data_IF_896027238014
#
_entry.id   IF_896027238014
#
_cell.length_a   1.000
_cell.length_b   1.000
_cell.length_c   1.000
_cell.angle_alpha   90.00
_cell.angle_beta   90.00
_cell.angle_gamma   90.00
#
_symmetry.space_group_name_H-M   'P 1'
#
loop_
_entity.id
_entity.type
_entity.pdbx_description
1 polymer ?
#
# COMPACT_ATOMS: atom_id res chain seq x y z
N UNK A 1 7.22 6.73 -7.31
CA UNK A 1 6.13 7.80 -6.39
C UNK A 1 4.97 7.95 -6.67
N UNK A 2 4.56 8.18 -7.84
CA UNK A 2 2.33 8.67 -7.91
C UNK A 2 1.96 7.18 -8.67
N UNK A 3 3.04 6.88 -9.25
CA UNK A 3 2.59 5.29 -10.21
C UNK A 3 2.72 4.24 -8.71
N UNK A 4 3.48 4.46 -7.72
CA UNK A 4 3.47 3.03 -6.76
C UNK A 4 2.28 3.34 -5.55
N UNK A 5 2.19 4.58 -5.41
CA UNK A 5 1.31 5.18 -4.37
C UNK A 5 -0.19 4.82 -4.59
N UNK A 6 -0.56 5.24 -6.08
CA UNK A 6 -1.99 5.31 -6.64
C UNK A 6 -1.92 3.62 -7.47
N UNK A 7 -2.48 2.99 -6.58
CA UNK A 7 -2.66 1.46 -6.97
C UNK A 7 -3.83 0.96 -6.37
N UNK A 8 -3.58 -0.14 -5.90
CA UNK A 8 -4.44 -1.04 -5.60
C UNK A 8 -5.47 -0.16 -4.23
N UNK A 9 -4.67 0.37 -3.65
CA UNK A 9 -5.63 1.03 -2.68
C UNK A 9 -6.89 2.49 -2.63
N UNK A 10 -7.06 2.66 -3.97
CA UNK A 10 -7.91 3.47 -4.20
C UNK A 10 -9.09 2.92 -4.19
N UNK A 11 -9.12 1.52 -5.08
CA UNK A 11 -10.69 0.97 -4.95
C UNK A 11 -11.05 0.38 -3.67
N UNK A 12 -10.31 0.21 -2.86
CA UNK A 12 -10.89 -0.15 -1.03
C UNK A 12 -11.83 1.34 -0.44
N UNK A 13 -11.40 2.87 -1.00
CA UNK A 13 -11.90 4.04 -0.31
C UNK A 13 -13.48 4.20 -0.18
N UNK A 14 -13.63 3.85 -1.46
CA UNK A 14 -15.60 4.04 -1.66
C UNK A 14 -16.10 2.96 -0.73
N UNK A 15 -15.73 1.81 -0.06
CA UNK A 15 -16.01 0.88 0.91
C UNK A 15 -16.03 1.44 2.21
N UNK A 16 -14.41 2.36 2.29
CA UNK A 16 -14.65 2.95 3.66
C UNK A 16 -15.37 4.29 3.91
N UNK A 17 -16.09 4.61 2.66
CA UNK A 17 -17.43 5.74 2.88
C UNK A 17 -18.25 5.28 2.75
N UNK A 18 -18.71 4.26 2.76
CA UNK A 18 -20.04 3.55 3.18
C UNK A 18 -19.89 3.22 4.35
N UNK A 19 -18.84 2.99 5.03
CA UNK A 19 -18.74 2.48 6.23
C UNK A 19 -18.88 3.35 7.35
N UNK A 20 -17.99 4.23 6.91
CA UNK A 20 -18.22 5.72 8.13
C UNK A 20 -18.91 7.22 7.68
N UNK A 21 -19.64 6.98 6.65
CA UNK A 21 -20.56 8.44 5.83
C UNK A 21 -19.22 9.11 5.08
N UNK A 22 -20.17 9.77 4.28
CA UNK A 22 -19.50 10.74 3.49
C UNK A 22 -19.13 12.26 4.31
N UNK A 23 -19.66 12.64 5.17
CA UNK A 23 -18.51 13.67 5.47
C UNK A 23 -17.12 13.02 6.68
N UNK A 24 -17.57 12.00 7.79
CA UNK A 24 -16.29 11.71 8.46
C UNK A 24 -15.25 11.03 7.86
N UNK A 25 -15.42 10.38 6.39
CA UNK A 25 -14.50 9.43 5.62
C UNK A 25 -13.79 10.80 4.88
N UNK A 26 -14.80 11.77 4.26
CA UNK A 26 -13.73 13.17 3.80
C UNK A 26 -13.37 13.63 4.97
N UNK A 27 -13.25 13.93 5.60
CA UNK A 27 -12.31 14.63 6.56
C UNK A 27 -11.58 13.51 7.34
N UNK A 28 -11.34 12.28 7.16
CA UNK A 28 -10.27 11.24 7.62
C UNK A 28 -9.46 11.29 6.46
N UNK A 29 -9.94 11.54 5.44
CA UNK A 29 -9.31 11.41 4.17
C UNK A 29 -7.96 12.34 4.06
N UNK A 30 -8.90 13.72 4.33
CA UNK A 30 -7.88 14.71 4.14
C UNK A 30 -6.94 14.89 5.46
N UNK A 31 -7.74 14.32 6.80
CA UNK A 31 -6.71 14.53 7.60
C UNK A 31 -5.23 13.87 7.54
N UNK A 32 -5.29 12.36 7.12
CA UNK A 32 -4.70 11.16 6.87
C UNK A 32 -3.68 11.59 5.57
N UNK A 33 -4.06 12.27 4.44
CA UNK A 33 -3.49 13.09 3.73
C UNK A 33 -2.58 13.69 4.51
N UNK A 34 -3.15 15.34 4.84
CA UNK A 34 -2.05 15.98 5.38
C UNK A 34 -1.13 15.63 6.79
N UNK A 35 -1.21 14.55 7.25
CA UNK A 35 -0.50 13.62 8.00
C UNK A 35 0.49 12.67 7.54
N UNK A 36 0.60 12.23 6.58
CA UNK A 36 0.96 11.49 5.53
C UNK A 36 2.19 12.77 5.01
N UNK A 37 1.74 13.73 4.36
CA UNK A 37 2.16 14.38 3.99
C UNK A 37 3.29 14.92 4.65
N UNK A 38 3.06 15.60 5.80
CA UNK A 38 4.51 16.33 7.13
C UNK A 38 4.88 15.02 7.53
N UNK A 39 4.96 13.77 7.24
CA UNK A 39 6.11 12.91 7.68
C UNK A 39 6.48 12.24 6.76
N UNK A 40 6.13 12.54 5.20
CA UNK A 40 6.65 12.34 4.11
C UNK A 40 7.97 13.17 4.63
N UNK A 41 7.41 14.69 4.60
CA UNK A 41 8.23 15.78 4.78
C UNK A 41 9.74 15.48 5.44
N UNK A 42 9.65 14.52 6.59
CA UNK A 42 9.92 14.47 7.50
C UNK A 42 10.99 13.39 6.89
N UNK A 43 10.75 12.19 6.44
CA UNK A 43 11.30 11.48 5.74
C UNK A 43 12.89 12.17 5.25
N UNK A 44 12.35 13.15 4.17
CA UNK A 44 13.07 13.67 3.19
C UNK A 44 13.79 14.88 4.31
N UNK A 45 13.54 15.19 5.20
CA UNK A 45 14.44 16.36 6.01
C UNK A 45 16.03 15.13 6.96
N UNK A 46 15.18 14.24 6.99
CA UNK A 46 16.67 13.47 7.47
C UNK A 46 17.09 12.92 6.56
N UNK A 47 16.94 12.34 5.52
CA UNK A 47 17.71 11.78 4.40
C UNK A 47 18.66 13.00 3.76
N UNK A 48 18.01 14.18 3.70
CA UNK A 48 19.05 15.29 3.88
C UNK A 48 20.35 16.10 4.90
N UNK A 49 20.10 15.16 5.69
CA UNK A 49 21.23 15.45 6.66
C UNK A 49 22.01 14.31 6.96
N UNK A 50 21.37 12.79 6.51
CA UNK A 50 22.35 11.81 6.20
C UNK A 50 21.97 10.77 4.75
N UNK A 51 23.21 11.25 4.21
CA UNK A 51 22.42 10.79 2.43
C UNK A 51 23.22 9.61 2.49
N UNK A 52 24.03 8.65 3.31
CA UNK A 52 24.06 7.48 3.55
C UNK A 52 23.25 6.51 3.31
N UNK A 53 21.87 6.96 3.66
CA UNK A 53 21.08 5.88 4.43
C UNK A 53 20.18 5.57 3.07
N UNK A 54 20.07 4.54 2.42
CA UNK A 54 19.02 4.09 1.19
C UNK A 54 17.88 3.34 1.51
N UNK A 55 17.65 2.67 2.74
CA UNK A 55 16.64 1.99 3.16
C UNK A 55 16.34 2.30 3.75
N UNK A 56 14.69 2.23 4.68
CA UNK A 56 14.56 1.96 6.16
C UNK A 56 15.58 1.17 7.46
N UNK A 57 16.02 0.25 6.97
CA UNK A 57 17.02 -0.71 7.55
C UNK A 57 18.39 -0.05 7.95
N UNK A 58 18.77 1.05 6.84
CA UNK A 58 20.09 1.29 7.24
C UNK A 58 19.73 2.94 7.96
N UNK A 59 18.64 3.56 8.43
CA UNK A 59 17.59 4.71 9.18
C UNK A 59 17.76 4.00 10.23
N UNK A 60 17.19 2.53 10.83
CA UNK A 60 17.23 1.59 11.74
C UNK A 60 18.62 1.87 12.61
N UNK A 61 19.74 1.49 11.44
CA UNK A 61 20.87 1.53 12.23
C UNK A 61 21.35 2.54 12.26
N UNK A 62 21.16 4.10 12.07
CA UNK A 62 21.51 5.37 12.81
C UNK A 62 20.52 5.22 14.19
N UNK A 63 19.41 4.80 14.24
CA UNK A 63 18.81 5.14 15.64
C UNK A 63 19.38 4.07 16.69
N UNK A 64 19.03 3.26 16.39
CA UNK A 64 19.28 1.77 17.24
C UNK A 64 20.98 0.94 16.64
N UNK A 65 21.78 1.25 16.43
CA UNK A 65 22.52 0.25 16.28
C UNK A 65 22.27 -1.33 15.09
N UNK A 66 23.02 -2.07 15.28
CA UNK A 66 22.99 -3.39 14.65
C UNK A 66 21.60 -3.80 14.68
N UNK A 67 20.45 -3.69 16.12
CA UNK A 67 19.34 -4.45 16.47
C UNK A 67 18.58 -3.41 15.60
N UNK A 68 18.64 -1.91 14.98
CA UNK A 68 17.47 -1.25 14.77
C UNK A 68 17.65 -1.54 13.26
N UNK A 69 19.15 -2.08 12.85
CA UNK A 69 19.20 -2.19 11.17
C UNK A 69 17.99 -3.53 10.85
N UNK A 70 18.08 -4.46 11.87
CA UNK A 70 17.29 -5.96 11.85
C UNK A 70 16.20 -5.66 11.61
N UNK A 71 15.60 -5.01 12.62
CA UNK A 71 13.84 -4.77 13.12
C UNK A 71 13.59 -3.87 11.75
N UNK A 72 14.15 -3.18 11.41
CA UNK A 72 13.34 -1.91 10.50
C UNK A 72 13.71 -2.37 8.77
N UNK A 73 14.70 -3.38 8.77
CA UNK A 73 15.17 -4.04 7.59
C UNK A 73 13.98 -5.16 7.32
N UNK A 74 14.19 -6.09 8.20
CA UNK A 74 13.10 -6.99 8.05
C UNK A 74 11.69 -6.56 7.97
N UNK A 75 11.21 -5.64 8.84
CA UNK A 75 9.78 -4.69 9.03
C UNK A 75 9.89 -4.36 7.44
N UNK A 76 10.41 -3.82 6.77
CA UNK A 76 10.76 -3.59 5.75
C UNK A 76 10.40 -4.64 4.46
N UNK A 77 11.12 -5.50 4.63
CA UNK A 77 11.11 -6.58 3.74
C UNK A 77 9.61 -7.64 4.10
N UNK A 78 8.93 -7.50 4.80
CA UNK A 78 7.58 -7.94 5.16
C UNK A 78 6.64 -7.05 5.16
N UNK A 79 6.85 -5.61 4.68
CA UNK A 79 5.12 -4.99 4.38
C UNK A 79 5.77 -5.10 3.22
N UNK A 80 6.59 -5.41 2.13
CA UNK A 80 7.13 -5.80 0.78
C UNK A 80 6.25 -6.99 0.31
N UNK A 81 6.50 -8.17 1.16
CA UNK A 81 5.87 -9.13 0.83
C UNK A 81 4.40 -9.29 1.39
N UNK A 82 3.39 -8.70 2.25
CA UNK A 82 1.97 -8.54 2.49
C UNK A 82 1.75 -7.71 1.18
N UNK A 83 2.68 -6.48 0.48
CA UNK A 83 2.21 -5.57 -0.59
C UNK A 83 2.00 -6.62 -1.83
N UNK A 84 3.20 -7.59 -1.77
CA UNK A 84 2.78 -8.19 -3.03
C UNK A 84 1.45 -9.39 -2.78
N UNK A 85 0.96 -9.87 -1.58
CA UNK A 85 -0.41 -10.64 -1.16
C UNK A 85 -0.91 -9.42 -1.93
N UNK A 86 -1.11 -8.70 -1.29
CA UNK A 86 -2.49 -7.69 -1.87
C UNK A 86 -2.83 -7.94 -3.10
N UNK A 87 -1.98 -7.43 -3.93
CA UNK A 87 -1.99 -7.86 -5.38
C UNK A 87 -1.92 -9.12 -5.98
N UNK A 88 -1.76 -10.11 -5.74
CA UNK A 88 -2.16 -11.56 -5.45
C UNK A 88 -3.66 -11.77 -5.58
N UNK A 89 -4.10 -11.26 -4.14
CA UNK A 89 -5.38 -11.26 -3.93
C UNK A 89 -6.18 -10.48 -5.15
N UNK A 90 -5.84 -9.54 -5.52
CA UNK A 90 -6.50 -8.02 -6.29
C UNK A 90 -6.54 -9.30 -7.29
N UNK A 91 -5.43 -10.07 -7.89
CA UNK A 91 -5.38 -10.57 -9.44
C UNK A 91 -6.58 -11.97 -9.27
N UNK A 92 -6.60 -12.84 -7.82
CA UNK A 92 -7.67 -13.48 -7.70
C UNK A 92 -8.72 -12.79 -7.76
N UNK A 93 -9.03 -11.92 -7.79
CA UNK A 93 -11.00 -10.67 -7.64
C UNK A 93 -11.10 -10.68 -9.16
N UNK A 94 -9.91 -10.00 -9.90
CA UNK A 94 -9.67 -9.84 -11.07
C UNK A 94 -10.27 -11.28 -12.39
N UNK A 95 -9.51 -12.21 -11.99
CA UNK A 95 -10.15 -13.49 -12.89
C UNK A 95 -11.09 -14.32 -12.47
N UNK A 96 -11.38 -14.03 -10.54
CA UNK A 96 -12.82 -14.18 -10.21
C UNK A 96 -13.96 -13.62 -11.13
N UNK A 97 -13.64 -12.15 -11.60
CA UNK A 97 -14.93 -11.20 -12.07
C UNK A 97 -14.83 -11.29 -13.50
N UNK A 98 -13.53 -12.01 -14.14
CA UNK A 98 -13.73 -12.08 -15.75
C UNK A 98 -13.85 -12.99 -16.00
N UNK A 99 -13.91 -14.30 -15.43
CA UNK A 99 -14.16 -15.77 -15.68
C UNK A 99 -15.58 -16.14 -15.29
N UNK A 100 -16.59 -15.88 -14.49
CA UNK A 100 -17.53 -15.95 -13.75
C UNK A 100 -17.34 -16.69 -12.94
N UNK A 101 -16.07 -16.93 -11.89
CA UNK A 101 -15.64 -17.53 -11.49
C UNK A 101 -15.39 -19.89 -12.41
N UNK A 102 -14.72 -19.71 -13.37
CA UNK A 102 -14.63 -20.26 -14.27
C UNK A 102 -13.77 -21.81 -13.38
N UNK A 103 -12.59 -21.39 -12.52
CA UNK A 103 -11.70 -22.56 -11.94
C UNK A 103 -11.77 -21.55 -10.34
N UNK A 104 -11.13 -23.02 -9.62
CA UNK A 104 -10.73 -22.83 -8.18
C UNK A 104 -9.96 -21.16 -8.26
N UNK A 105 -10.11 -20.48 -7.14
CA UNK A 105 -9.72 -19.31 -7.08
C UNK A 105 -8.08 -19.35 -6.52
N UNK A 106 -7.79 -20.49 -5.71
CA UNK A 106 -6.37 -20.91 -5.76
C UNK A 106 -5.25 -21.01 -6.76
N UNK A 107 -6.10 -21.40 -7.70
CA UNK A 107 -5.63 -21.88 -9.29
C UNK A 107 -5.28 -20.49 -10.16
N UNK A 108 -6.09 -19.23 -9.64
CA UNK A 108 -5.87 -18.23 -9.75
C UNK A 108 -4.87 -17.95 -9.28
N UNK A 109 -4.47 -17.82 -8.24
CA UNK A 109 -3.54 -17.23 -7.03
C UNK A 109 -1.77 -17.82 -7.85
N UNK A 110 -2.01 -18.72 -8.00
CA UNK A 110 -1.06 -19.82 -8.25
C UNK A 110 -0.73 -19.19 -9.95
N UNK A 111 -1.63 -18.43 -10.94
CA UNK A 111 -1.32 -18.20 -11.87
C UNK A 111 -1.10 -16.85 -11.54
N UNK A 112 -1.21 -15.84 -10.84
CA UNK A 112 -0.65 -14.60 -10.67
C UNK A 112 0.76 -14.67 -9.96
N UNK A 113 0.31 -15.48 -9.14
CA UNK A 113 2.11 -15.77 -8.88
C UNK A 113 3.27 -16.24 -10.06
N UNK A 114 2.76 -16.92 -11.00
CA UNK A 114 3.76 -17.26 -12.12
C UNK A 114 4.34 -15.70 -12.90
N UNK A 115 2.79 -15.25 -13.28
CA UNK A 115 2.81 -14.12 -14.12
C UNK A 115 3.64 -12.80 -13.25
N UNK A 116 3.35 -12.65 -12.27
CA UNK A 116 4.22 -11.91 -11.64
C UNK A 116 5.86 -11.82 -11.14
N UNK A 117 5.99 -13.16 -11.18
CA UNK A 117 7.23 -14.02 -10.65
C UNK A 117 7.76 -13.46 -12.07
N UNK A 118 7.07 -14.13 -13.11
CA UNK A 118 8.35 -13.88 -14.42
C UNK A 118 8.50 -12.38 -14.58
N UNK A 119 7.66 -12.02 -14.39
CA UNK A 119 7.75 -10.28 -14.75
C UNK A 119 8.72 -9.68 -13.78
N UNK A 120 8.82 -10.00 -12.47
CA UNK A 120 10.09 -9.37 -11.77
C UNK A 120 11.63 -10.15 -12.07
N UNK A 121 11.37 -11.25 -12.78
CA UNK A 121 12.99 -11.52 -13.03
C UNK A 121 14.03 -10.82 -13.73
N UNK A 122 13.51 -10.20 -14.67
CA UNK A 122 14.55 -9.24 -15.06
C UNK A 122 15.27 -8.31 -14.33
N UNK A 123 16.63 -8.03 -13.53
CA UNK A 123 17.40 -7.65 -12.70
C UNK A 123 17.42 -5.93 -13.52
N UNK A 124 17.42 -5.26 -14.33
CA UNK A 124 17.32 -3.95 -14.78
C UNK A 124 16.14 -3.42 -14.62
N UNK A 125 16.47 -2.12 -13.99
CA UNK A 125 15.78 -1.19 -13.79
C UNK A 125 15.30 -0.20 -14.74
N UNK A 126 16.00 -0.13 -16.10
CA UNK A 126 15.67 0.41 -17.21
C UNK A 126 14.15 0.69 -17.69
N UNK A 127 13.74 -0.36 -17.74
CA UNK A 127 12.39 -0.37 -18.07
C UNK A 127 11.15 0.05 -17.20
N UNK A 128 11.67 0.20 -15.87
CA UNK A 128 10.61 0.19 -14.61
C UNK A 128 9.72 1.32 -14.23
N UNK A 129 10.25 2.58 -15.15
CA UNK A 129 9.61 3.76 -15.92
C UNK A 129 8.85 3.73 -16.69
N UNK A 130 9.03 2.83 -17.55
CA UNK A 130 7.46 2.65 -18.58
C UNK A 130 6.79 1.70 -17.95
N UNK A 131 7.07 0.59 -17.54
CA UNK A 131 5.96 -0.03 -16.73
C UNK A 131 5.22 0.80 -15.56
N UNK A 132 5.17 1.67 -14.72
CA UNK A 132 5.11 2.07 -13.68
C UNK A 132 3.97 3.56 -14.26
N UNK A 133 4.25 3.66 -15.92
CA UNK A 133 3.86 4.66 -16.14
C UNK A 133 2.57 4.20 -17.37
N UNK A 134 3.11 3.04 -17.45
CA UNK A 134 1.13 1.98 -18.05
C UNK A 134 0.46 1.14 -16.74
N UNK A 135 1.33 1.24 -15.82
CA UNK A 135 0.49 1.20 -14.39
C UNK A 135 -0.87 2.25 -13.78
N UNK A 136 -0.19 3.54 -14.03
CA UNK A 136 -0.87 4.68 -13.51
C UNK A 136 -2.48 4.71 -14.61
N UNK A 137 -1.36 4.64 -15.49
CA UNK A 137 -2.16 4.84 -16.79
C UNK A 137 -3.23 4.39 -16.68
N UNK A 138 -3.29 2.51 -16.65
CA UNK A 138 -4.38 1.99 -16.44
C UNK A 138 -5.43 1.93 -15.32
N UNK A 139 -4.71 2.41 -13.80
CA UNK A 139 -5.51 2.66 -12.80
C UNK A 139 -6.13 4.04 -13.08
N UNK A 140 -5.72 4.78 -13.77
CA UNK A 140 -6.16 5.60 -13.90
C UNK A 140 -7.81 6.20 -14.86
N UNK A 141 -7.73 5.25 -16.02
CA UNK A 141 -7.97 4.80 -17.01
C UNK A 141 -9.63 4.05 -16.30
N UNK A 142 -9.33 3.22 -15.44
CA UNK A 142 -9.60 1.72 -14.44
C UNK A 142 -11.15 2.71 -13.80
N UNK A 143 -10.20 4.17 -12.79
CA UNK A 143 -11.14 4.44 -11.90
C UNK A 143 -11.71 5.14 -12.37
N UNK A 144 -11.97 6.17 -13.46
CA UNK A 144 -12.45 7.01 -14.06
C UNK A 144 -13.84 6.21 -14.89
N UNK A 145 -13.77 4.96 -15.40
CA UNK A 145 -14.25 4.39 -16.46
C UNK A 145 -15.47 3.61 -14.93
N UNK A 146 -14.99 3.62 -13.81
CA UNK A 146 -15.92 2.99 -12.60
C UNK A 146 -16.56 4.24 -12.30
N UNK A 147 -16.15 5.35 -11.91
CA UNK A 147 -16.98 6.38 -11.76
C UNK A 147 -18.26 7.17 -12.69
N UNK A 148 -17.83 7.51 -13.94
CA UNK A 148 -18.48 7.21 -14.99
C UNK A 148 -20.02 6.48 -15.11
N UNK A 149 -19.41 4.75 -15.26
CA UNK A 149 -20.29 3.92 -14.70
C UNK A 149 -21.38 3.87 -13.34
N UNK A 150 -20.74 3.71 -12.74
CA UNK A 150 -21.63 4.10 -11.39
C UNK A 150 -22.63 5.58 -11.43
N UNK A 151 -22.62 6.63 -11.90
CA UNK A 151 -23.03 7.79 -12.36
C UNK A 151 -23.79 7.43 -13.67
N UNK A 152 -23.80 6.51 -14.02
CA UNK A 152 -24.95 6.20 -15.34
C UNK A 152 -25.63 5.04 -14.85
N UNK A 153 -25.08 4.08 -13.71
CA UNK A 153 -25.86 2.96 -13.68
C UNK A 153 -26.66 3.28 -12.24
N UNK A 154 -26.61 4.65 -11.80
CA UNK A 154 -27.18 5.16 -9.91
C UNK A 154 -28.33 4.74 -10.73
N UNK A 155 -29.17 4.71 -9.28
CA UNK A 155 -30.72 4.51 -9.31
C UNK A 155 -31.33 5.64 -9.06
N UNK A 156 -32.27 5.82 -8.90
CA UNK A 156 -33.11 7.33 -9.33
C UNK A 156 -33.07 7.59 -8.05
N UNK A 157 -32.55 6.74 -6.53
CA UNK A 157 -33.22 6.78 -5.35
C UNK A 157 -32.33 6.34 -4.48
N UNK A 158 -30.60 6.60 -4.44
CA UNK A 158 -29.58 6.18 -3.23
C UNK A 158 -29.58 7.29 -2.24
N UNK A 159 -30.13 6.62 -1.06
CA UNK A 159 -30.08 7.24 0.42
C UNK A 159 -28.55 7.61 0.41
N UNK A 160 -27.76 8.41 0.47
CA UNK A 160 -26.53 8.81 0.88
C UNK A 160 -26.51 9.53 2.05
N UNK A 161 -25.86 8.04 3.36
CA UNK A 161 -25.86 8.18 4.47
C UNK A 161 -24.61 9.10 4.97
N UNK A 162 -25.08 10.49 5.31
CA UNK A 162 -24.42 11.32 5.68
C UNK A 162 -22.78 11.76 6.83
N UNK A 163 -23.69 10.14 7.59
CA UNK A 163 -23.03 10.17 9.02
C UNK A 163 -23.75 8.68 8.99
N UNK A 164 -23.26 7.73 9.22
CA UNK A 164 -23.47 6.04 9.97
C UNK A 164 -23.21 6.20 11.18
N UNK A 165 -24.11 5.46 11.89
CA UNK A 165 -23.93 4.88 13.30
C UNK A 165 -23.35 3.48 13.20
N UNK A 166 -22.08 3.26 13.16
CA UNK A 166 -20.84 2.33 13.02
C UNK A 166 -20.60 1.63 14.31
N UNK A 167 -20.05 0.31 14.10
CA UNK A 167 -19.56 -0.35 15.75
C UNK A 167 -17.63 0.66 15.70
N UNK A 168 -17.69 0.52 16.71
CA UNK A 168 -16.28 0.71 16.70
C UNK A 168 -15.21 0.04 16.21
N UNK A 169 -15.58 -1.29 15.77
CA UNK A 169 -14.68 -2.18 14.87
C UNK A 169 -14.71 -2.08 13.56
N UNK A 170 -15.86 -1.91 12.98
CA UNK A 170 -16.01 -1.57 11.82
C UNK A 170 -15.48 -0.28 11.16
N UNK A 171 -15.30 1.27 12.24
CA UNK A 171 -15.23 2.48 12.07
C UNK A 171 -13.50 2.29 12.04
N UNK A 172 -13.03 1.11 12.81
CA UNK A 172 -11.41 1.38 13.12
C UNK A 172 -10.98 0.44 11.60
N UNK A 173 -11.40 -0.31 11.15
CA UNK A 173 -11.15 -0.88 9.72
C UNK A 173 -11.18 -0.31 8.79
N UNK A 174 -11.98 0.77 8.23
CA UNK A 174 -12.29 1.41 7.47
C UNK A 174 -11.37 2.67 7.40
N UNK A 175 -10.88 3.50 8.55
CA UNK A 175 -9.70 4.32 8.95
C UNK A 175 -8.53 3.25 8.58
N UNK A 176 -8.22 2.41 8.90
CA UNK A 176 -7.04 1.95 8.39
C UNK A 176 -6.74 1.31 6.71
N UNK A 177 -8.09 1.10 6.23
CA UNK A 177 -7.99 0.95 4.58
C UNK A 177 -7.86 2.76 4.33
N UNK A 178 -8.46 3.43 4.99
CA UNK A 178 -7.44 4.80 4.26
C UNK A 178 -6.29 4.94 4.35
N UNK A 179 -5.67 4.72 5.89
CA UNK A 179 -4.61 4.76 6.11
C UNK A 179 -3.48 3.78 4.65
N UNK A 180 -4.31 2.69 4.60
CA UNK A 180 -3.55 1.63 3.33
C UNK A 180 -2.80 2.79 2.12
N UNK A 181 -4.30 3.51 1.60
CA UNK A 181 -3.98 3.98 0.46
C UNK A 181 -2.80 5.19 0.32
N UNK A 182 -2.44 5.61 1.75
CA UNK A 182 -1.27 6.49 1.72
C UNK A 182 0.04 6.15 2.50
N UNK A 183 0.02 4.57 2.07
CA UNK A 183 1.38 4.00 2.63
C UNK A 183 2.36 3.28 1.54
N UNK A 184 3.35 5.19 0.83
CA UNK A 184 4.38 4.84 0.19
C UNK A 184 5.55 5.14 0.51
N UNK A 185 5.47 5.77 2.56
CA UNK A 185 6.73 6.31 2.99
C UNK A 185 8.02 5.20 2.75
N UNK A 186 7.68 4.43 3.01
CA UNK A 186 8.75 2.91 2.91
C UNK A 186 9.66 2.96 1.45
N UNK A 187 9.06 3.27 0.59
CA UNK A 187 10.02 3.60 -0.54
C UNK A 187 10.63 4.96 -0.98
N UNK A 188 10.28 5.99 -0.14
CA UNK A 188 10.99 7.28 0.13
C UNK A 188 11.65 7.49 -0.24
N UNK A 189 13.39 6.76 0.68
CA UNK A 189 14.38 6.47 0.53
C UNK A 189 14.84 6.02 -0.59
N UNK A 190 14.73 5.30 -0.72
CA UNK A 190 15.28 4.28 -2.76
C UNK A 190 14.98 5.64 -3.48
N UNK A 191 13.56 6.10 -3.53
CA UNK A 191 13.48 7.27 -4.56
C UNK A 191 14.05 8.61 -4.43
N UNK A 192 14.58 8.80 -2.91
CA UNK A 192 15.41 9.97 -3.12
C UNK A 192 16.76 8.96 -3.76
N UNK A 193 17.25 8.19 -3.32
CA UNK A 193 19.01 7.67 -3.86
C UNK A 193 18.79 7.96 -5.17
N UNK A 194 18.16 7.47 -6.00
CA UNK A 194 17.77 7.68 -7.19
C UNK A 194 17.78 8.75 -8.37
N UNK A 195 17.28 9.71 -7.50
CA UNK A 195 17.17 11.43 -7.54
C UNK A 195 18.43 12.09 -7.81
N UNK A 196 18.29 12.85 -9.51
CA UNK A 196 19.74 13.46 -9.36
C UNK A 196 20.01 14.70 -7.96
N UNK A 197 19.52 15.39 -7.90
CA UNK A 197 18.91 16.16 -6.68
C UNK A 197 18.37 15.45 -5.84
N UNK A 198 18.23 15.12 -4.50
CA UNK A 198 17.81 14.98 -3.22
C UNK A 198 16.52 16.32 -2.70
N UNK A 199 16.90 17.23 -2.71
CA UNK A 199 16.56 18.72 -2.41
C UNK A 199 15.06 18.97 -2.98
N UNK A 200 14.97 18.24 -3.88
CA UNK A 200 13.82 18.23 -4.85
C UNK A 200 13.23 17.64 -4.95
N UNK A 201 12.58 16.41 -4.26
CA UNK A 201 12.17 15.56 -3.28
C UNK A 201 11.17 16.10 -3.02
N UNK A 202 10.81 17.24 -2.04
CA UNK A 202 10.12 17.59 -1.26
C UNK A 202 8.95 18.34 -2.79
N UNK A 203 8.97 18.68 -3.67
CA UNK A 203 8.60 19.39 -5.03
C UNK A 203 7.77 17.67 -5.42
N UNK A 204 8.18 17.15 -5.06
CA UNK A 204 7.23 15.91 -6.03
C UNK A 204 7.05 14.91 -5.33
N UNK A 205 7.31 15.38 -3.63
CA UNK A 205 6.14 15.01 -2.52
C UNK A 205 5.44 15.40 -3.02
N UNK A 206 5.29 16.95 -2.97
CA UNK A 206 3.89 18.13 -3.17
C UNK A 206 2.74 17.73 -4.26
N UNK A 207 3.24 17.22 -5.58
CA UNK A 207 2.97 16.89 -6.76
C UNK A 207 2.00 15.58 -6.17
N UNK A 208 2.91 14.38 -5.44
CA UNK A 208 2.16 12.98 -5.41
C UNK A 208 1.06 13.33 -4.54
N UNK A 209 1.03 14.24 -3.04
CA UNK A 209 0.26 14.49 -2.32
C UNK A 209 -1.08 14.79 -2.88
N UNK A 210 -0.87 15.99 -3.25
CA UNK A 210 -1.93 16.91 -3.93
C UNK A 210 -2.87 15.49 -5.34
N UNK A 211 -1.98 14.56 -6.11
CA UNK A 211 -2.68 14.45 -7.04
C UNK A 211 -3.31 13.47 -6.37
N UNK A 212 -2.83 12.27 -5.17
CA UNK A 212 -3.42 10.88 -4.42
C UNK A 212 -4.67 11.57 -4.17
N UNK A 213 -4.28 12.89 -3.10
CA UNK A 213 -5.98 13.35 -2.54
C UNK A 213 -6.73 13.73 -3.59
N UNK A 214 -6.35 13.98 -4.56
CA UNK A 214 -7.70 14.53 -5.15
C UNK A 214 -8.15 13.53 -5.84
N UNK A 215 -7.47 12.57 -6.28
CA UNK A 215 -7.97 11.18 -7.08
C UNK A 215 -9.21 10.34 -5.87
N UNK A 216 -8.04 10.04 -4.56
CA UNK A 216 -8.59 9.59 -3.68
C UNK A 216 -10.02 9.90 -3.08
N UNK A 217 -10.16 11.37 -2.91
CA UNK A 217 -11.76 12.17 -2.39
C UNK A 217 -12.60 11.88 -3.66
N UNK A 218 -11.94 11.83 -4.52
CA UNK A 218 -13.32 12.16 -6.26
C UNK A 218 -13.65 10.66 -5.93
N UNK A 219 -12.92 10.31 -6.73
CA UNK A 219 -13.10 8.80 -6.58
C UNK A 219 -14.31 8.19 -5.44
N UNK A 220 -13.45 8.15 -4.08
CA UNK A 220 -14.14 7.80 -3.01
C UNK A 220 -15.66 8.50 -2.89
N UNK A 221 -15.81 9.32 -2.58
CA UNK A 221 -16.91 10.40 -2.68
C UNK A 221 -17.97 9.88 -3.82
N UNK A 222 -17.79 9.98 -4.93
CA UNK A 222 -18.20 10.19 -6.78
C UNK A 222 -18.90 8.83 -6.54
N UNK A 223 -17.91 7.58 -6.48
CA UNK A 223 -18.89 6.11 -6.40
C UNK A 223 -19.24 6.30 -5.31
N UNK A 224 -19.17 5.96 -4.03
CA UNK A 224 -20.55 6.06 -3.29
C UNK A 224 -21.68 6.52 -3.24
N UNK A 225 -21.31 8.31 -3.68
CA UNK A 225 -22.63 9.03 -3.79
C UNK A 225 -23.54 8.25 -5.16
N UNK A 226 -23.15 7.27 -5.80
CA UNK A 226 -23.78 6.96 -7.21
C UNK A 226 -24.46 5.16 -6.87
N UNK A 227 -23.43 4.47 -5.73
CA UNK A 227 -23.38 3.19 -5.40
C UNK A 227 -24.45 3.27 -4.33
N UNK A 228 -24.17 3.98 -3.22
CA UNK A 228 -24.51 3.81 -2.04
C UNK A 228 -24.04 3.04 -0.92
N UNK A 229 -24.46 2.66 -0.04
CA UNK A 229 -24.21 1.20 1.57
C UNK A 229 -23.61 0.23 1.01
N UNK A 230 -23.96 -0.09 -0.11
CA UNK A 230 -23.64 -1.84 -0.55
C UNK A 230 -22.65 -1.43 -1.90
N UNK A 231 -21.49 -0.53 -1.60
CA UNK A 231 -20.38 -0.65 -2.57
C UNK A 231 -19.80 -1.88 -1.85
N UNK A 232 -19.19 -2.95 -2.96
CA UNK A 232 -17.94 -3.98 -2.63
C UNK A 232 -16.75 -3.48 -2.24
N UNK A 233 -15.61 -4.30 -1.91
CA UNK A 233 -14.56 -3.20 -2.08
C UNK A 233 -13.54 -4.97 -2.88
N UNK A 234 -12.73 -4.58 -3.98
CA UNK A 234 -13.05 -3.21 -4.43
C UNK A 234 -14.18 -2.60 -5.52
N UNK A 235 -14.08 -1.68 -5.35
CA UNK A 235 -15.22 -1.15 -5.89
C UNK A 235 -15.49 -0.78 -7.46
N UNK A 236 -14.68 -1.66 -8.28
CA UNK A 236 -14.75 -1.92 -9.93
C UNK A 236 -15.98 -2.98 -9.62
N UNK A 237 -15.71 -4.07 -8.83
CA UNK A 237 -16.50 -4.82 -8.25
C UNK A 237 -18.37 -4.87 -7.73
N UNK A 238 -18.72 -3.49 -7.66
CA UNK A 238 -19.61 -2.57 -7.40
C UNK A 238 -20.62 -3.01 -8.52
N UNK A 239 -20.00 -2.76 -9.57
CA UNK A 239 -20.35 -1.75 -11.11
C UNK A 239 -21.24 -3.01 -12.15
N UNK A 240 -22.53 -2.61 -13.12
CA UNK A 240 -22.85 -4.24 -13.62
C UNK A 240 -22.09 -4.93 -13.75
N UNK A 241 -22.49 -6.19 -14.05
CA UNK A 241 -21.35 -7.32 -14.83
C UNK A 241 -20.86 -6.89 -15.97
N UNK A 242 -21.13 -6.88 -16.80
CA UNK A 242 -20.54 -6.52 -18.20
C UNK A 242 -19.47 -5.13 -17.63
N UNK A 243 -19.48 -4.19 -17.10
CA UNK A 243 -18.80 -2.72 -16.96
C UNK A 243 -17.97 -3.08 -16.36
N UNK A 244 -18.01 -4.18 -15.02
CA UNK A 244 -16.93 -4.71 -14.24
C UNK A 244 -16.39 -5.39 -14.57
N UNK A 245 -16.17 -6.29 -15.86
CA UNK A 245 -15.46 -7.31 -16.63
C UNK A 245 -14.29 -6.13 -17.59
N UNK A 246 -15.19 -4.91 -18.01
CA UNK A 246 -14.57 -4.18 -18.92
C UNK A 246 -13.37 -3.25 -17.83
N UNK A 247 -13.94 -2.58 -16.97
CA UNK A 247 -13.10 -1.80 -16.29
C UNK A 247 -11.86 -2.42 -15.72
N UNK A 248 -12.21 -3.97 -14.89
CA UNK A 248 -11.20 -5.17 -14.42
C UNK A 248 -10.47 -5.38 -15.80
N UNK A 249 -11.05 -5.59 -16.92
CA UNK A 249 -9.61 -5.79 -18.01
C UNK A 249 -9.01 -4.65 -17.93
N UNK A 250 -9.31 -2.95 -18.16
CA UNK A 250 -8.47 -2.10 -17.99
C UNK A 250 -7.39 -1.93 -16.95
N UNK A 251 -7.78 -2.40 -15.35
CA UNK A 251 -6.59 -2.43 -14.58
C UNK A 251 -6.16 -3.79 -14.47
N UNK A 252 -6.04 -5.07 -15.66
CA UNK A 252 -5.09 -5.83 -15.57
C UNK A 252 -3.48 -5.11 -15.43
N UNK A 253 -3.22 -4.27 -16.45
CA UNK A 253 -1.86 -4.00 -16.34
C UNK A 253 -1.44 -3.14 -15.12
N UNK A 254 -2.30 -3.16 -14.30
CA UNK A 254 -1.89 -2.08 -13.09
C UNK A 254 -1.84 -3.32 -12.17
N UNK A 255 -2.65 -4.41 -11.87
CA UNK A 255 -2.77 -5.02 -11.03
C UNK A 255 -1.26 -6.18 -11.14
N UNK A 256 -0.94 -6.38 -12.52
CA UNK A 256 0.47 -6.85 -12.43
C UNK A 256 1.65 -6.05 -12.34
N UNK A 257 1.59 -5.13 -13.03
CA UNK A 257 3.12 -4.36 -12.58
C UNK A 257 3.20 -3.96 -10.93
N UNK A 258 2.43 -3.61 -10.66
CA UNK A 258 2.09 -2.99 -9.16
C UNK A 258 3.02 -4.32 -8.36
N UNK A 259 2.48 -5.28 -8.67
CA UNK A 259 2.77 -6.85 -8.29
C UNK A 259 4.36 -7.36 -8.47
N UNK A 260 4.83 -6.71 -9.65
CA UNK A 260 6.01 -6.77 -9.77
C UNK A 260 7.04 -5.97 -9.85
N UNK A 261 6.77 -4.40 -9.54
CA UNK A 261 7.43 -3.45 -8.72
C UNK A 261 7.87 -3.57 -7.46
N UNK A 262 6.88 -4.15 -6.77
CA UNK A 262 7.17 -4.13 -5.45
C UNK A 262 8.21 -5.82 -5.22
N UNK A 263 7.32 -6.76 -6.08
CA UNK A 263 8.44 -8.06 -5.57
C UNK A 263 9.94 -8.12 -6.26
N UNK A 264 10.25 -6.90 -7.44
CA UNK A 264 11.87 -6.53 -7.47
C UNK A 264 12.23 -6.22 -6.69
N UNK A 265 11.84 -5.25 -5.89
CA UNK A 265 12.36 -4.20 -4.97
C UNK A 265 12.36 -4.95 -3.36
N UNK A 266 11.73 -6.12 -3.25
CA UNK A 266 11.99 -7.00 -2.02
C UNK A 266 12.95 -7.94 -2.60
N UNK A 267 12.71 -8.36 -3.50
CA UNK A 267 13.57 -9.57 -4.05
C UNK A 267 15.01 -8.99 -3.77
N UNK A 268 15.11 -7.43 -4.69
CA UNK A 268 16.80 -6.45 -4.82
C UNK A 268 17.48 -6.17 -3.29
N UNK A 269 16.09 -6.48 -2.55
CA UNK A 269 16.90 -5.74 -0.95
C UNK A 269 17.34 -7.13 -0.35
N UNK A 270 16.53 -8.53 -0.53
CA UNK A 270 17.39 -9.70 0.06
C UNK A 270 18.79 -9.63 -0.82
N UNK A 271 18.81 -9.83 -2.20
CA UNK A 271 19.78 -9.92 -2.57
C UNK A 271 20.87 -9.21 -2.21
N UNK A 272 20.78 -7.96 -2.61
CA UNK A 272 21.96 -6.82 -2.26
C UNK A 272 22.47 -7.46 -0.78
N UNK A 273 21.31 -7.38 0.55
CA UNK A 273 22.10 -7.62 1.80
C UNK A 273 22.68 -8.94 1.62
N UNK A 274 22.52 -10.00 1.02
CA UNK A 274 23.21 -11.50 1.22
C UNK A 274 24.64 -11.09 0.37
N UNK A 275 25.07 -10.73 -0.27
CA UNK A 275 25.83 -10.08 -1.35
C UNK A 275 26.45 -8.99 -1.64
N UNK A 276 26.15 -8.12 -0.84
CA UNK A 276 27.10 -6.94 -0.18
C UNK A 276 28.26 -7.10 0.40
N UNK A 277 29.29 -6.41 -0.97
CA UNK A 277 30.95 -6.72 -0.80
C UNK A 277 31.24 -7.98 -1.20
N UNK A 278 30.51 -8.82 -2.03
CA UNK A 278 31.08 -9.96 -2.97
C UNK A 278 31.09 -9.57 -4.65
N UNK A 279 32.26 -10.10 -5.37
CA UNK A 279 32.26 -9.22 -6.62
C UNK A 279 31.09 -10.35 -7.68
N UNK A 280 30.25 -11.30 -6.82
CA UNK A 280 29.53 -12.02 -7.94
C UNK A 280 28.18 -11.28 -7.96
N UNK A 281 27.94 -9.64 -7.20
CA UNK A 281 26.90 -8.90 -7.17
C UNK A 281 26.89 -8.21 -8.62
N UNK A 282 27.94 -8.71 -9.95
CA UNK A 282 27.79 -7.86 -11.10
C UNK A 282 28.44 -9.36 -12.03
N UNK A 283 28.94 -10.36 -11.51
CA UNK A 283 29.11 -11.76 -12.18
C UNK A 283 27.55 -12.33 -12.99
N UNK A 284 27.79 -13.03 -14.04
CA UNK A 284 26.77 -13.40 -14.46
C UNK A 284 26.44 -14.82 -14.51
N UNK A 285 27.18 -15.35 -13.26
CA UNK A 285 27.65 -16.69 -12.58
C UNK A 285 26.18 -17.56 -12.35
N UNK A 286 26.23 -18.50 -12.66
CA UNK A 286 25.34 -19.96 -12.08
C UNK A 286 24.77 -19.69 -11.07
N UNK A 287 25.65 -19.07 -9.88
CA UNK A 287 25.93 -18.84 -8.61
C UNK A 287 24.73 -17.40 -8.10
N UNK A 288 24.80 -16.36 -9.04
CA UNK A 288 24.44 -15.24 -9.04
C UNK A 288 23.19 -15.65 -9.60
N UNK A 289 23.15 -16.03 -10.97
CA UNK A 289 21.42 -16.30 -11.74
C UNK A 289 20.72 -17.36 -10.66
N UNK A 290 20.93 -18.40 -10.13
CA UNK A 290 20.13 -19.30 -9.06
C UNK A 290 20.01 -18.79 -8.00
N UNK A 291 20.59 -17.97 -7.87
CA UNK A 291 20.47 -17.29 -6.49
C UNK A 291 19.00 -16.60 -6.38
N UNK A 292 19.35 -15.41 -7.55
CA UNK A 292 18.34 -14.28 -7.72
C UNK A 292 17.00 -15.13 -8.21
N UNK A 293 16.91 -16.46 -8.56
CA UNK A 293 15.96 -17.17 -8.95
C UNK A 293 15.12 -17.92 -7.67
N UNK A 294 15.95 -18.28 -7.31
CA UNK A 294 15.75 -18.46 -5.86
C UNK A 294 15.43 -18.26 -4.64
N UNK A 295 15.44 -16.61 -4.89
CA UNK A 295 15.12 -15.89 -3.74
C UNK A 295 13.67 -15.26 -4.71
N UNK A 296 13.50 -14.83 -5.88
CA UNK A 296 11.80 -14.58 -6.11
C UNK A 296 11.24 -15.64 -6.21
N UNK A 297 11.09 -16.96 -6.25
CA UNK A 297 10.84 -18.35 -6.11
C UNK A 297 10.18 -18.00 -4.33
N UNK A 298 11.08 -17.76 -3.85
CA UNK A 298 10.44 -17.89 -2.19
C UNK A 298 9.90 -16.82 -1.76
N UNK A 299 10.02 -15.65 -1.91
CA UNK A 299 9.20 -14.44 -1.64
C UNK A 299 7.81 -14.47 -2.31
N UNK A 300 7.71 -14.64 -3.66
CA UNK A 300 6.74 -14.86 -4.24
C UNK A 300 5.53 -16.36 -3.69
N UNK A 301 6.40 -17.08 -3.40
CA UNK A 301 5.53 -18.25 -2.94
C UNK A 301 5.00 -18.02 -1.35
N UNK A 302 5.64 -16.95 -0.72
CA UNK A 302 5.52 -16.86 0.96
C UNK A 302 4.03 -15.56 0.51
N UNK A 303 4.43 -14.64 -0.40
CA UNK A 303 3.44 -13.76 -0.92
C UNK A 303 1.97 -14.63 -1.14
N UNK A 304 2.01 -15.47 -2.07
CA UNK A 304 1.04 -16.50 -2.32
C UNK A 304 0.81 -16.77 -0.91
N UNK A 305 1.43 -17.60 -0.04
CA UNK A 305 0.52 -17.94 1.00
C UNK A 305 -0.23 -17.46 1.71
N UNK A 306 0.22 -15.75 1.90
CA UNK A 306 -0.13 -14.60 3.03
C UNK A 306 -1.53 -14.21 2.06
N UNK A 307 -1.74 -14.07 1.03
CA UNK A 307 -2.74 -14.08 0.30
C UNK A 307 -4.15 -14.94 0.54
N UNK A 308 -3.49 -15.94 0.17
CA UNK A 308 -4.46 -17.40 0.17
C UNK A 308 -5.06 -17.25 1.77
N UNK A 309 -4.41 -16.85 2.40
CA UNK A 309 -4.90 -17.02 4.36
C UNK A 309 -5.48 -16.32 5.17
N UNK A 310 -5.67 -14.94 4.20
CA UNK A 310 -6.34 -13.63 4.12
C UNK A 310 -7.54 -13.54 2.92
N UNK A 311 -8.17 -14.25 2.87
CA UNK A 311 -8.84 -13.99 1.21
C UNK A 311 -9.59 -12.95 1.11
N UNK A 312 -9.86 -12.03 2.03
CA UNK A 312 -10.56 -10.81 2.42
C UNK A 312 -9.48 -9.69 1.93
N UNK A 313 -10.38 -8.87 1.21
CA UNK A 313 -9.42 -7.60 0.56
C UNK A 313 -9.22 -6.79 1.73
N UNK A 314 -10.30 -6.09 2.38
CA UNK A 314 -10.22 -5.57 3.49
C UNK A 314 -9.65 -5.50 4.73
N UNK A 315 -9.84 -6.41 4.67
CA UNK A 315 -8.93 -7.31 6.50
C UNK A 315 -8.05 -7.47 6.04
N UNK A 316 -7.01 -7.60 4.95
CA UNK A 316 -5.85 -7.79 4.73
C UNK A 316 -5.19 -6.24 4.81
N UNK A 317 -5.98 -5.13 3.91
CA UNK A 317 -5.01 -4.20 4.01
C UNK A 317 -5.19 -3.35 5.26
N UNK A 318 -6.11 -3.35 5.90
CA UNK A 318 -6.30 -3.13 7.39
C UNK A 318 -5.16 -4.08 8.39
N UNK A 319 -5.11 -5.38 8.03
CA UNK A 319 -3.87 -5.58 9.06
C UNK A 319 -2.43 -4.89 8.32
N UNK A 320 -1.89 -4.64 6.99
CA UNK A 320 -0.88 -4.19 6.38
C UNK A 320 -0.34 -2.70 7.46
N UNK A 321 -1.76 -2.14 7.46
CA UNK A 321 -1.66 -0.37 7.37
C UNK A 321 -1.81 -0.42 9.37
N UNK A 322 -2.02 -1.64 10.18
CA UNK A 322 -2.28 -1.78 11.52
C UNK A 322 -0.59 -2.15 11.58
N UNK A 323 -0.13 -3.12 11.09
CA UNK A 323 1.42 -3.78 11.26
C UNK A 323 2.24 -2.66 11.30
N UNK A 324 2.51 -2.51 9.71
CA UNK A 324 3.48 -1.68 8.98
C UNK A 324 3.06 -0.19 9.04
N UNK A 325 1.81 -0.22 8.10
CA UNK A 325 1.66 1.18 7.94
C UNK A 325 1.81 2.41 9.31
N UNK A 326 1.17 2.12 9.93
CA UNK A 326 1.43 2.82 11.83
C UNK A 326 2.67 2.88 12.19
N UNK A 327 3.52 1.77 11.78
CA UNK A 327 5.21 2.61 11.93
C UNK A 327 6.07 3.02 10.41
N UNK A 328 5.66 2.20 10.06
CA UNK A 328 6.69 3.18 8.60
C UNK A 328 6.06 4.15 8.14
N UNK A 329 4.78 4.85 8.10
CA UNK A 329 4.46 6.08 7.45
C UNK A 329 4.52 7.36 8.84
N UNK A 330 4.08 6.76 10.00
CA UNK A 330 4.28 7.72 11.25
C UNK A 330 4.78 7.61 12.06
N UNK A 331 4.85 6.41 12.84
CA UNK A 331 5.80 6.29 14.39
C UNK A 331 7.15 6.67 13.73
N UNK A 332 7.92 6.02 12.77
CA UNK A 332 9.65 5.74 12.58
C UNK A 332 9.71 7.36 12.35
N UNK A 333 8.68 8.42 11.21
CA UNK A 333 8.97 9.64 10.15
C UNK A 333 9.30 10.56 11.81
N UNK A 334 7.79 10.57 13.03
CA UNK A 334 7.89 11.29 14.39
C UNK A 334 8.87 10.79 15.15
N UNK A 335 9.84 9.93 15.41
CA UNK A 335 11.20 9.62 15.83
C UNK A 335 12.62 10.36 15.03
N UNK A 336 12.21 9.87 13.87
CA UNK A 336 13.27 10.60 13.43
C UNK A 336 13.47 12.58 13.11
N UNK A 337 12.51 12.70 13.24
CA UNK A 337 11.96 13.96 13.77
C UNK A 337 12.65 14.24 15.19
N UNK A 338 12.52 13.79 15.71
CA UNK A 338 12.84 13.87 17.51
C UNK A 338 14.11 13.59 17.85
N UNK A 339 15.38 12.89 16.78
CA UNK A 339 16.33 12.02 16.69
C UNK A 339 16.97 13.15 16.47
N UNK A 340 16.77 13.97 14.97
CA UNK A 340 17.34 15.32 14.24
C UNK A 340 17.29 16.38 15.14
N UNK A 341 16.27 16.62 16.25
CA UNK A 341 15.87 17.71 16.78
C UNK A 341 16.64 17.32 18.62
N UNK A 342 17.36 16.64 18.55
CA UNK A 342 17.88 15.86 19.80
C UNK A 342 18.43 17.50 20.50
N UNK A 343 18.18 18.02 22.09
CA UNK A 343 19.03 18.50 22.68
C UNK A 343 18.20 20.28 22.52
N UNK A 344 16.95 20.20 21.30
CA UNK A 344 16.51 21.55 20.84
C UNK A 344 15.25 21.39 21.04
N UNK A 345 14.34 20.17 21.57
CA UNK A 345 12.84 20.30 21.50
C UNK A 345 12.18 21.56 22.29
N UNK A 346 12.59 22.55 23.25
CA UNK A 346 11.28 23.33 23.85
C UNK A 346 12.81 24.51 24.01
N UNK A 347 13.19 24.78 22.77
CA UNK A 347 14.14 25.90 22.49
C UNK A 347 13.18 27.19 21.56
N UNK A 348 12.28 26.93 21.31
CA UNK A 348 11.42 28.26 20.91
C UNK A 348 10.08 27.30 20.66
N UNK A 349 9.22 28.35 20.72
CA UNK A 349 7.22 28.02 20.34
C UNK A 349 7.40 27.19 19.39
N UNK A 350 8.20 27.25 18.24
CA UNK A 350 7.85 26.82 16.84
C UNK A 350 8.34 25.30 17.23
N UNK A 351 9.61 25.29 17.58
CA UNK A 351 10.00 23.74 18.32
C UNK A 351 8.91 23.26 19.36
N UNK A 352 8.63 23.73 19.93
CA UNK A 352 7.72 23.04 21.24
C UNK A 352 6.31 22.61 20.42
N UNK A 353 5.78 23.42 19.88
CA UNK A 353 4.74 22.79 18.94
C UNK A 353 5.09 21.53 18.08
N UNK A 354 6.01 21.93 17.38
CA UNK A 354 6.12 20.64 16.48
C UNK A 354 7.17 19.21 17.24
N UNK A 355 7.54 19.65 18.31
CA UNK A 355 7.88 18.50 19.50
C UNK A 355 6.51 17.87 19.64
N UNK A 356 5.74 18.52 20.08
CA UNK A 356 3.89 17.80 20.84
C UNK A 356 3.63 17.42 19.54
N UNK A 357 3.39 17.99 18.25
CA UNK A 357 2.71 17.33 17.16
C UNK A 357 3.98 16.18 16.72
N UNK A 358 4.61 15.45 16.83
CA UNK A 358 5.41 14.50 16.66
C UNK A 358 5.10 13.59 17.68
N UNK A 359 5.27 14.10 19.06
CA UNK A 359 4.46 12.71 20.20
C UNK A 359 3.06 12.42 19.96
N UNK A 360 2.79 13.65 19.53
CA UNK A 360 0.91 13.14 19.36
C UNK A 360 0.94 12.09 17.90
N UNK A 361 2.18 12.31 17.04
CA UNK A 361 1.84 11.48 15.89
C UNK A 361 2.09 10.01 16.18
N UNK A 362 3.22 9.78 17.08
CA UNK A 362 3.96 8.94 17.63
C UNK A 362 2.93 7.71 18.19
N UNK A 363 2.21 8.74 19.21
CA UNK A 363 0.78 8.21 20.18
C UNK A 363 -0.22 7.46 19.11
N UNK A 364 -0.39 8.12 18.11
CA UNK A 364 -1.47 7.75 16.99
C UNK A 364 -0.62 6.51 16.38
N UNK A 365 -0.07 6.41 16.04
CA UNK A 365 1.18 5.53 15.87
C UNK A 365 0.37 3.91 16.24
N UNK A 366 0.97 4.27 17.57
CA UNK A 366 0.95 3.21 18.72
C UNK A 366 -0.27 2.59 18.93
N UNK A 367 -1.18 3.85 18.99
CA UNK A 367 -3.16 3.96 19.01
C UNK A 367 -3.46 2.61 17.52
N UNK A 368 -3.13 3.38 16.23
CA UNK A 368 -3.42 2.33 14.83
C UNK A 368 -2.87 0.83 14.60
N UNK A 369 -1.16 0.80 15.25
CA UNK A 369 -0.99 -0.62 16.19
C UNK A 369 -1.78 -1.04 16.81
N UNK A 370 -2.04 -1.28 17.72
CA UNK A 370 -2.65 -1.59 18.94
C UNK A 370 -3.88 -2.04 18.70
N UNK A 371 -5.18 -1.02 18.29
CA UNK A 371 -6.37 -0.76 17.66
C UNK A 371 -6.51 -1.55 16.67
N UNK A 372 -5.83 -1.51 15.08
CA UNK A 372 -5.44 -2.04 14.22
C UNK A 372 -5.35 -3.42 14.41
N UNK A 373 -4.69 -3.85 14.77
CA UNK A 373 -3.95 -5.46 14.81
C UNK A 373 -5.57 -5.71 15.87
N UNK A 374 -5.88 -5.47 17.09
CA UNK A 374 -7.07 -5.98 17.15
C UNK A 374 -8.74 -6.57 16.61
N UNK A 375 -8.68 -4.79 15.74
CA UNK A 375 -9.42 -4.95 14.99
C UNK A 375 -9.64 -6.19 13.50
N UNK A 376 -8.34 -5.80 13.15
CA UNK A 376 -8.06 -6.96 11.96
C UNK A 376 -8.09 -8.29 12.40
N UNK A 377 -7.02 -8.62 13.62
CA UNK A 377 -7.44 -9.92 14.13
C UNK A 377 -8.43 -10.51 14.39
N UNK A 378 -9.73 -9.66 15.00
CA UNK A 378 -11.14 -10.20 14.94
C UNK A 378 -11.66 -10.43 13.64
N UNK A 379 -11.66 -9.09 13.45
CA UNK A 379 -11.84 -9.91 12.19
C UNK A 379 -11.59 -11.24 10.87
N UNK A 380 -10.25 -11.10 10.63
CA UNK A 380 -10.27 -11.95 10.56
C UNK A 380 -10.27 -13.63 10.89
N UNK A 381 -10.52 -13.78 12.36
CA UNK A 381 -11.06 -14.74 12.83
C UNK A 381 -12.30 -14.88 12.87
N UNK A 382 -13.51 -14.19 12.61
CA UNK A 382 -14.43 -14.01 12.22
C UNK A 382 -14.55 -15.04 10.43
N UNK A 383 -14.25 -14.10 9.77
CA UNK A 383 -14.37 -14.39 8.00
C UNK A 383 -13.05 -15.85 7.80
N UNK A 384 -12.31 -15.94 8.76
CA UNK A 384 -10.80 -17.30 8.46
C UNK A 384 -12.39 -18.58 8.23
N UNK A 385 -13.12 -18.53 9.15
CA UNK A 385 -13.82 -20.32 9.19
C UNK A 385 -14.44 -20.85 7.93
N UNK A 386 -14.81 -19.85 6.88
CA UNK A 386 -15.32 -20.14 5.71
C UNK A 386 -14.92 -20.15 4.46
N UNK A 387 -13.14 -19.50 4.61
CA UNK A 387 -12.66 -18.88 2.81
C UNK A 387 -11.29 -19.15 3.28
N UNK A 388 -10.40 -19.05 4.25
CA UNK A 388 -9.27 -19.75 4.26
C UNK A 388 -9.00 -20.92 3.42
N UNK A 389 -7.48 -20.98 2.36
CA UNK A 389 -7.36 -21.89 1.68
C UNK A 389 -8.93 -22.57 1.05
N UNK A 390 -10.27 -22.24 0.54
CA UNK A 390 -10.44 -22.80 0.06
C UNK A 390 -10.62 -21.94 -1.78
N UNK A 391 -11.68 -23.35 -2.54
CA UNK A 391 -12.53 -22.92 -4.11
C UNK A 391 -13.07 -21.28 -3.62
N UNK A 392 -13.47 -20.49 -2.55
CA UNK A 392 -14.84 -19.89 -2.83
C UNK A 392 -14.73 -19.00 -3.93
N UNK A 393 -15.29 -18.10 -4.14
CA UNK A 393 -15.58 -16.90 -5.12
C UNK A 393 -14.86 -15.55 -3.88
N UNK A 394 -13.68 -14.94 -4.66
CA UNK A 394 -13.13 -14.03 -4.13
C UNK A 394 -13.88 -12.27 -4.37
N UNK A 395 -14.58 -12.51 -5.39
CA UNK A 395 -15.34 -11.20 -6.03
C UNK A 395 -16.30 -10.63 -5.42
#
# INVERSE_FOLDING_TARGET
MIAENVSVGILSLPSAVATLGMVPAAIMILFISALSWYTGYAIGQFKLRHPHIHSMGDAGELLMGRVGREVLGIGQLLLLIFLMASNILTFNILMNVLTDHGTCTLVFGVVGLVICFLGALPRTMEKVYWMSVISFVSVLVATIITMITAGVEAKEHVVNEVVTDVSFREGFLAVTNIIFAYLAHVAYFGFMSETEDPRTFNKSLAMLQIIDTVLYLVSALLIYHYIGPNVQSPAISSLSPIMSKVAWGIAIPTTILSGVVLGHVACKYIYVRLFRGSDEMHSRSLLSIGSWVAICIGVWIISWVVAESIPVFNDLLSLISALFGSWFSFGLPAVFWLHMNKGQYFRNWKKTVLTITNVLIFLISCAICGLGLYVSGVAIHGDSGSSSWSCANSA
#
